data_IF_529069648408
#
_entry.id   IF_529069648408
#
_cell.length_a   1.000
_cell.length_b   1.000
_cell.length_c   1.000
_cell.angle_alpha   90.00
_cell.angle_beta   90.00
_cell.angle_gamma   90.00
#
_symmetry.space_group_name_H-M   'P 1'
#
loop_
_entity.id
_entity.type
_entity.pdbx_description
1 polymer ?
#
# COMPACT_ATOMS: atom_id res chain seq x y z
N UNK A 1 34.05 -24.50 -0.26
CA UNK A 1 33.21 -23.44 -1.25
C UNK A 1 31.91 -23.84 -1.32
N UNK A 2 30.87 -23.49 -0.85
CA UNK A 2 29.96 -22.35 -0.48
C UNK A 2 29.69 -21.96 0.38
N UNK A 3 29.95 -20.97 1.13
CA UNK A 3 29.17 -20.66 2.54
C UNK A 3 27.81 -20.04 2.52
N UNK A 4 26.48 -20.37 3.04
CA UNK A 4 25.26 -20.11 2.70
C UNK A 4 24.93 -18.65 3.98
N UNK A 5 26.13 -17.95 3.92
CA UNK A 5 26.49 -16.84 5.05
C UNK A 5 25.23 -15.83 4.38
N UNK A 6 24.72 -15.43 3.75
CA UNK A 6 24.14 -14.17 2.65
C UNK A 6 22.62 -14.28 3.23
N UNK A 7 22.36 -15.79 2.92
CA UNK A 7 20.55 -15.87 3.66
C UNK A 7 20.28 -15.56 5.12
N UNK A 8 21.56 -16.31 5.78
CA UNK A 8 20.94 -16.58 7.29
C UNK A 8 21.21 -14.97 7.78
N UNK A 9 22.07 -14.08 7.05
CA UNK A 9 22.28 -12.66 7.64
C UNK A 9 21.24 -11.87 7.05
N UNK A 10 20.89 -11.93 5.54
CA UNK A 10 19.69 -11.13 5.53
C UNK A 10 18.01 -11.78 6.23
N UNK A 11 18.04 -13.02 6.78
CA UNK A 11 16.96 -13.17 7.74
C UNK A 11 17.38 -12.63 9.25
N UNK A 12 18.34 -12.67 9.65
CA UNK A 12 18.62 -11.83 10.97
C UNK A 12 18.14 -10.61 10.90
N UNK A 13 18.66 -9.83 9.69
CA UNK A 13 18.65 -8.45 9.31
C UNK A 13 16.97 -8.31 9.10
N UNK A 14 16.11 -8.97 8.30
CA UNK A 14 14.95 -8.71 8.43
C UNK A 14 14.18 -9.13 9.59
N UNK A 15 14.68 -10.00 10.50
CA UNK A 15 13.63 -9.91 12.14
C UNK A 15 14.22 -9.14 12.81
N UNK A 16 15.54 -8.12 12.69
CA UNK A 16 16.16 -7.27 12.87
C UNK A 16 14.80 -5.58 12.76
N UNK A 17 14.91 -5.67 11.33
CA UNK A 17 13.88 -4.73 10.64
C UNK A 17 12.56 -5.01 11.30
N UNK A 18 11.53 -5.92 11.32
CA UNK A 18 10.58 -6.42 12.40
C UNK A 18 10.22 -6.06 13.46
N UNK A 19 11.23 -6.16 14.39
CA UNK A 19 11.75 -5.95 15.57
C UNK A 19 11.80 -4.39 15.83
N UNK A 20 12.12 -3.73 15.03
CA UNK A 20 12.39 -2.12 14.93
C UNK A 20 10.82 -1.57 14.52
N UNK A 21 10.29 -2.28 13.75
CA UNK A 21 9.23 -1.87 12.89
C UNK A 21 7.44 -1.89 14.21
N UNK A 22 7.92 -2.27 15.58
CA UNK A 22 7.18 -2.14 16.19
C UNK A 22 6.90 -4.04 16.93
N UNK A 23 7.71 -4.86 16.96
CA UNK A 23 7.91 -6.32 16.51
C UNK A 23 7.48 -6.85 18.30
N UNK A 24 5.72 -6.56 18.37
CA UNK A 24 5.41 -7.89 19.06
C UNK A 24 3.77 -7.94 18.57
N UNK A 25 4.04 -9.13 18.02
CA UNK A 25 2.53 -9.85 18.58
C UNK A 25 1.18 -9.09 18.24
N UNK A 26 0.94 -8.72 17.70
CA UNK A 26 -0.58 -8.43 16.91
C UNK A 26 -0.47 -9.19 15.59
N UNK A 27 -1.24 -10.41 15.95
CA UNK A 27 -1.80 -11.05 14.13
C UNK A 27 -2.37 -9.58 13.22
N UNK A 28 -1.32 -8.81 11.89
CA UNK A 28 -1.50 -8.11 11.28
C UNK A 28 -2.46 -8.87 10.72
N UNK A 29 -3.79 -8.62 10.44
CA UNK A 29 -5.00 -8.68 9.92
C UNK A 29 -4.50 -8.32 8.54
N UNK A 30 -4.57 -9.42 7.36
CA UNK A 30 -3.90 -8.81 5.63
C UNK A 30 -5.34 -8.91 5.37
N UNK A 31 -4.74 -7.98 3.79
CA UNK A 31 -5.72 -8.09 2.98
C UNK A 31 -5.28 -8.85 2.28
N UNK A 32 -5.76 -10.15 1.42
CA UNK A 32 -5.58 -10.58 0.45
C UNK A 32 -5.78 -9.92 -0.96
N UNK A 33 -5.63 -9.94 -1.87
CA UNK A 33 -5.41 -9.26 -3.57
C UNK A 33 -6.66 -10.88 -3.90
N UNK A 34 -6.48 -11.89 -3.50
CA UNK A 34 -7.32 -12.89 -4.22
C UNK A 34 -7.39 -13.87 -5.08
N UNK A 35 -5.90 -13.40 -5.77
CA UNK A 35 -4.78 -13.41 -6.88
C UNK A 35 -3.74 -14.68 -6.35
N UNK A 36 -3.85 -16.01 -6.65
CA UNK A 36 -3.16 -17.32 -5.77
C UNK A 36 -1.55 -16.71 -6.46
N UNK A 37 -1.40 -16.14 -7.41
CA UNK A 37 0.22 -15.93 -7.91
C UNK A 37 1.00 -15.09 -6.76
N UNK A 38 0.11 -13.67 -6.95
CA UNK A 38 0.47 -12.40 -5.86
C UNK A 38 0.11 -12.79 -4.72
N UNK A 39 -0.79 -13.54 -4.16
CA UNK A 39 -0.84 -13.54 -2.31
C UNK A 39 0.32 -14.80 -2.05
N UNK A 40 0.98 -15.30 -2.90
CA UNK A 40 1.55 -16.27 -2.12
C UNK A 40 3.67 -15.42 -1.96
N UNK A 41 3.40 -15.07 -3.12
CA UNK A 41 4.72 -14.17 -2.74
C UNK A 41 4.71 -13.18 -1.95
N UNK A 42 3.53 -12.25 -1.63
CA UNK A 42 3.52 -11.05 -0.26
C UNK A 42 3.85 -12.26 0.90
N UNK A 43 4.29 -11.24 1.81
CA UNK A 43 4.50 -12.07 3.75
C UNK A 43 3.43 -12.23 3.89
N UNK A 44 2.95 -12.82 4.12
CA UNK A 44 1.50 -13.42 5.68
C UNK A 44 0.32 -12.97 4.24
N UNK A 45 0.59 -13.58 2.77
CA UNK A 45 -0.67 -14.13 2.35
C UNK A 45 -1.44 -12.47 1.85
N UNK A 46 -0.68 -11.25 1.89
CA UNK A 46 -1.22 -10.02 1.35
C UNK A 46 -0.81 -8.77 2.30
N UNK A 47 -1.59 -7.51 1.94
CA UNK A 47 -1.15 -6.26 2.33
C UNK A 47 -1.25 -6.45 3.22
N UNK A 48 -0.69 -6.09 5.07
CA UNK A 48 -0.54 -6.18 6.66
C UNK A 48 -1.72 -4.68 6.43
N UNK A 49 -2.70 -5.07 7.48
CA UNK A 49 -3.92 -3.67 8.08
C UNK A 49 -2.14 -2.95 8.70
N UNK A 50 -2.49 -1.39 8.87
CA UNK A 50 -1.52 -0.97 10.11
C UNK A 50 -0.06 -1.00 9.47
N UNK A 51 0.35 -1.24 8.18
CA UNK A 51 1.61 -1.42 7.38
C UNK A 51 1.25 0.10 6.36
N UNK A 52 2.50 0.64 6.29
CA UNK A 52 2.89 1.59 4.36
C UNK A 52 2.95 0.79 3.77
N UNK A 53 2.26 0.86 2.82
CA UNK A 53 2.26 0.72 1.16
C UNK A 53 2.89 1.27 -0.14
N UNK A 54 3.78 0.95 -0.36
CA UNK A 54 4.06 1.98 -1.42
C UNK A 54 3.44 1.60 -2.86
N UNK A 55 2.55 2.15 -3.97
CA UNK A 55 2.10 1.65 -5.06
C UNK A 55 2.61 2.88 -6.55
N UNK A 56 3.98 1.99 -7.38
CA UNK A 56 4.31 2.88 -8.02
C UNK A 56 3.97 2.47 -9.47
N UNK A 57 3.87 2.75 -10.62
CA UNK A 57 3.49 2.54 -11.55
C UNK A 57 5.18 2.10 -12.30
N UNK A 58 5.29 1.78 -13.65
CA UNK A 58 6.55 1.36 -14.56
C UNK A 58 7.62 2.74 -14.74
N UNK A 59 6.72 4.16 -14.29
CA UNK A 59 7.85 5.35 -14.36
C UNK A 59 6.99 6.60 -13.60
N UNK A 60 7.28 7.60 -14.07
CA UNK A 60 7.12 8.61 -13.91
C UNK A 60 6.28 10.10 -14.41
N UNK A 61 5.68 9.29 -15.49
CA UNK A 61 4.75 10.05 -16.77
C UNK A 61 2.79 9.98 -15.54
N UNK A 62 2.41 10.34 -16.11
CA UNK A 62 0.70 10.90 -15.76
C UNK A 62 0.15 9.47 -15.93
N UNK A 63 0.13 8.30 -16.63
CA UNK A 63 -0.18 7.55 -16.97
C UNK A 63 0.33 6.28 -16.04
N UNK A 64 1.24 6.30 -15.55
CA UNK A 64 1.98 5.69 -14.27
C UNK A 64 1.53 5.80 -12.91
N UNK A 65 1.50 7.16 -13.08
CA UNK A 65 0.65 7.61 -11.58
C UNK A 65 -0.95 7.58 -11.71
N UNK A 66 -1.67 7.85 -12.50
CA UNK A 66 -2.83 7.63 -12.76
C UNK A 66 -3.24 5.65 -12.52
N UNK A 67 -2.32 5.03 -12.96
CA UNK A 67 -2.30 3.25 -13.06
C UNK A 67 -2.31 2.83 -11.54
N UNK A 68 -1.27 3.92 -10.59
CA UNK A 68 -0.63 3.44 -9.44
C UNK A 68 -2.07 4.08 -8.28
N UNK A 69 -2.72 5.00 -8.80
CA UNK A 69 -4.10 5.76 -7.57
C UNK A 69 -4.89 4.51 -8.01
N UNK A 70 -5.51 4.53 -9.31
CA UNK A 70 -6.63 3.57 -9.97
C UNK A 70 -6.26 1.90 -8.51
N UNK A 71 -4.78 1.40 -8.98
CA UNK A 71 -4.94 0.12 -8.10
C UNK A 71 -5.14 0.40 -6.74
N UNK A 72 -4.44 1.40 -6.37
CA UNK A 72 -4.56 2.01 -4.54
C UNK A 72 -5.84 1.86 -4.43
N UNK A 73 -6.99 2.63 -5.28
CA UNK A 73 -8.51 2.73 -5.12
C UNK A 73 -9.07 1.46 -4.86
N UNK A 74 -8.77 0.69 -5.95
CA UNK A 74 -9.36 -0.61 -5.84
C UNK A 74 -8.95 -1.45 -4.52
N UNK A 75 -7.82 -1.56 -4.09
CA UNK A 75 -7.20 -2.19 -2.71
C UNK A 75 -8.43 -0.96 -1.95
N UNK A 76 -8.05 -0.03 -1.95
CA UNK A 76 -9.02 0.42 -0.49
C UNK A 76 -10.45 0.12 -0.45
N UNK A 77 -11.11 -0.21 -1.70
CA UNK A 77 -12.43 -0.41 -2.03
C UNK A 77 -12.75 -1.56 -1.28
N UNK A 78 -11.78 -2.49 -0.87
CA UNK A 78 -11.90 -3.67 -0.24
C UNK A 78 -11.87 -4.15 0.84
N UNK A 79 -11.85 -2.51 1.60
CA UNK A 79 -11.71 -2.48 2.98
C UNK A 79 -12.99 -1.99 4.01
N UNK A 80 -12.94 -1.60 4.47
CA UNK A 80 -14.12 -1.50 5.29
C UNK A 80 -13.60 0.50 6.36
N UNK A 81 -14.91 1.09 6.21
CA UNK A 81 -15.05 2.55 6.41
C UNK A 81 -14.80 3.49 5.93
N UNK A 82 -14.46 4.82 6.36
CA UNK A 82 -13.82 5.87 5.54
C UNK A 82 -12.57 6.12 4.80
N UNK A 83 -12.01 6.42 3.77
CA UNK A 83 -10.92 6.55 2.53
C UNK A 83 -10.93 7.91 2.80
N UNK A 84 -9.07 8.56 3.36
CA UNK A 84 -8.49 9.99 3.77
C UNK A 84 -7.88 9.53 1.74
N UNK A 85 -7.98 10.28 1.17
CA UNK A 85 -7.43 10.54 -0.04
C UNK A 85 -7.02 12.04 -0.29
N UNK A 86 -5.15 12.35 0.20
CA UNK A 86 -4.63 13.24 0.49
C UNK A 86 -3.84 13.78 -1.07
N UNK A 87 -3.72 14.47 -1.49
CA UNK A 87 -2.88 15.32 -2.80
C UNK A 87 -2.49 16.45 -2.19
N UNK A 88 -1.52 16.74 -3.12
CA UNK A 88 -0.82 17.99 -3.02
C UNK A 88 -1.71 19.07 -4.14
N UNK A 89 -2.32 18.35 -5.29
CA UNK A 89 -3.33 19.40 -6.07
C UNK A 89 -4.71 18.39 -6.10
N UNK A 90 -5.41 19.02 -6.45
CA UNK A 90 -7.00 18.68 -6.87
C UNK A 90 -6.94 17.76 -8.22
N UNK A 91 -6.24 17.21 -9.06
CA UNK A 91 -5.82 16.99 -10.01
C UNK A 91 -6.61 15.51 -9.91
N UNK A 92 -7.01 14.56 -8.77
CA UNK A 92 -8.04 13.22 -9.06
C UNK A 92 -9.13 13.50 -9.95
N UNK A 93 -9.23 12.18 -10.61
CA UNK A 93 -10.98 12.10 -11.58
C UNK A 93 -11.17 11.28 -10.47
N UNK A 94 -12.75 11.68 -9.98
CA UNK A 94 -13.09 10.64 -8.80
C UNK A 94 -14.35 9.78 -9.65
N UNK A 95 -14.70 9.69 -10.84
CA UNK A 95 -15.44 9.27 -11.12
C UNK A 95 -14.88 7.80 -11.62
N UNK A 96 -13.26 7.86 -12.06
CA UNK A 96 -12.39 6.58 -12.29
C UNK A 96 -12.49 5.88 -10.69
N UNK A 97 -12.25 6.62 -9.68
CA UNK A 97 -12.19 6.22 -8.55
C UNK A 97 -13.39 5.08 -7.52
N UNK A 98 -14.93 5.60 -8.44
CA UNK A 98 -15.80 4.87 -8.24
C UNK A 98 -16.11 3.62 -8.92
N UNK A 99 -15.15 4.15 -10.58
CA UNK A 99 -15.66 2.94 -11.75
C UNK A 99 -14.01 1.74 -10.79
N UNK A 100 -13.21 2.08 -10.14
CA UNK A 100 -12.27 1.11 -9.22
C UNK A 100 -12.86 0.26 -7.90
N UNK A 101 -14.13 0.84 -7.98
CA UNK A 101 -15.11 0.47 -6.93
C UNK A 101 -15.13 1.00 -5.52
N UNK A 102 -14.66 1.97 -5.49
CA UNK A 102 -14.68 2.64 -3.82
C UNK A 102 -15.73 4.11 -4.36
N UNK A 103 -16.70 4.00 -4.25
CA UNK A 103 -18.03 4.86 -3.77
C UNK A 103 -17.69 5.88 -3.71
N UNK A 104 -18.00 7.32 -3.85
CA UNK A 104 -18.16 8.92 -3.40
C UNK A 104 -18.08 8.60 -2.13
N UNK A 105 -19.62 8.27 -1.18
CA UNK A 105 -19.37 8.38 0.23
C UNK A 105 -18.43 7.91 0.82
N UNK A 106 -17.93 7.16 0.58
CA UNK A 106 -16.37 6.47 1.42
C UNK A 106 -15.22 6.98 1.33
N UNK A 107 -14.95 8.66 0.14
CA UNK A 107 -14.02 9.01 0.00
C UNK A 107 -13.82 10.87 1.19
N UNK A 108 -12.92 11.36 1.70
CA UNK A 108 -12.84 12.21 2.10
C UNK A 108 -11.50 12.74 1.19
N UNK A 109 -11.69 13.97 0.73
CA UNK A 109 -10.46 14.37 -0.02
C UNK A 109 -10.01 15.62 0.55
N UNK A 110 -8.33 15.27 0.74
CA UNK A 110 -7.53 16.45 1.56
C UNK A 110 -6.77 16.98 0.61
N UNK A 111 -6.71 18.29 0.53
CA UNK A 111 -5.81 19.02 -0.52
C UNK A 111 -4.99 19.74 0.61
N UNK A 112 -3.73 18.72 0.42
CA UNK A 112 -2.73 19.15 1.74
C UNK A 112 -1.60 20.50 1.72
N UNK A 113 -1.55 20.60 0.12
CA UNK A 113 -0.92 22.03 -0.59
C UNK A 113 0.09 21.46 -0.94
N UNK A 114 1.18 20.68 -0.11
CA UNK A 114 2.76 20.32 -0.09
C UNK A 114 2.94 18.61 0.34
N UNK A 115 3.98 18.71 -0.63
CA UNK A 115 4.37 16.55 0.04
C UNK A 115 4.57 16.67 1.92
N UNK A 116 5.01 17.41 2.30
CA UNK A 116 5.31 17.28 3.54
C UNK A 116 4.03 17.20 4.58
N UNK A 117 3.01 18.19 4.36
CA UNK A 117 2.05 18.14 4.81
C UNK A 117 0.69 16.85 4.50
N UNK A 118 0.94 16.25 3.07
CA UNK A 118 0.51 14.95 2.45
C UNK A 118 0.73 13.90 3.57
N UNK A 119 2.14 13.96 4.04
CA UNK A 119 3.05 12.66 4.82
C UNK A 119 2.63 12.79 6.81
N UNK A 120 2.36 14.38 6.63
CA UNK A 120 2.17 14.80 8.40
C UNK A 120 1.44 14.17 9.27
#
# INVERSE_FOLDING_TARGET
>A
MSVSAPTAAISELRDRIARLEGGNARVRTVLPFGVAAIDRVLPGGGLAFGGLHEVAGGGNGAVDGAAAALFAAGIAARTVGKVLWCVTRPDLFAPAIEQAGLPPGRVIYVEAGDEKSVLA
#
